data_IF_207490513477
#
_entry.id   IF_207490513477
#
_cell.length_a   1.000
_cell.length_b   1.000
_cell.length_c   1.000
_cell.angle_alpha   90.00
_cell.angle_beta   90.00
_cell.angle_gamma   90.00
#
_symmetry.space_group_name_H-M   'P 1'
#
loop_
_entity.id
_entity.type
_entity.pdbx_description
1 polymer ?
#
# COMPACT_ATOMS: atom_id res chain seq x y z
N UNK A 1 -25.36 -10.24 10.51
CA UNK A 1 -24.85 -10.87 11.02
C UNK A 1 -24.24 -11.94 10.14
N UNK A 2 -22.54 -12.62 10.03
CA UNK A 2 -22.37 -12.97 9.33
C UNK A 2 -21.86 -14.46 9.39
N UNK A 3 -22.11 -14.74 10.67
CA UNK A 3 -21.68 -16.27 11.34
C UNK A 3 -22.90 -16.52 12.09
N UNK A 4 -23.27 -17.70 12.28
CA UNK A 4 -24.32 -18.37 12.76
C UNK A 4 -24.15 -19.42 13.06
N UNK A 5 -23.52 -20.60 12.39
CA UNK A 5 -23.29 -21.53 12.67
C UNK A 5 -22.33 -22.34 13.37
N UNK A 6 -22.05 -23.49 14.45
CA UNK A 6 -20.86 -23.57 15.01
C UNK A 6 -19.57 -24.32 13.70
N UNK A 7 -20.53 -24.71 12.28
CA UNK A 7 -19.55 -25.39 11.37
C UNK A 7 -19.10 -23.54 10.50
N UNK A 8 -19.17 -22.74 10.43
CA UNK A 8 -19.03 -21.74 9.63
C UNK A 8 -17.47 -21.69 10.52
N UNK A 9 -17.61 -21.60 12.16
CA UNK A 9 -16.70 -20.84 12.91
C UNK A 9 -15.54 -21.87 13.33
N UNK A 10 -16.03 -23.52 12.47
CA UNK A 10 -14.87 -24.29 12.34
C UNK A 10 -13.74 -24.04 10.90
N UNK A 11 -14.27 -23.21 10.04
CA UNK A 11 -13.75 -23.17 8.89
C UNK A 11 -12.30 -21.87 9.48
N UNK A 12 -12.60 -21.20 10.78
CA UNK A 12 -11.70 -20.30 10.85
C UNK A 12 -10.82 -20.54 12.44
N UNK A 13 -11.71 -21.19 13.06
CA UNK A 13 -11.18 -22.14 14.45
C UNK A 13 -11.07 -23.72 14.21
N UNK A 14 -10.80 -24.45 13.72
CA UNK A 14 -11.06 -25.77 13.53
C UNK A 14 -10.74 -26.88 15.17
N UNK A 15 -10.11 -25.89 15.85
CA UNK A 15 -9.52 -26.69 16.80
C UNK A 15 -10.51 -26.06 18.45
N UNK A 16 -11.89 -25.49 17.95
CA UNK A 16 -12.94 -24.93 18.51
C UNK A 16 -13.59 -26.64 19.05
N UNK A 17 -14.39 -26.55 20.35
CA UNK A 17 -15.03 -27.33 21.14
C UNK A 17 -17.07 -26.99 21.19
N UNK A 18 -17.08 -25.54 20.23
CA UNK A 18 -18.25 -25.48 20.53
C UNK A 18 -19.44 -26.11 19.44
N UNK A 19 -20.67 -26.61 20.32
CA UNK A 19 -21.90 -27.33 19.97
C UNK A 19 -22.47 -26.19 19.16
N UNK A 20 -22.68 -25.08 20.12
CA UNK A 20 -23.61 -23.93 20.03
C UNK A 20 -22.61 -22.64 20.59
N UNK A 21 -23.06 -21.52 19.37
CA UNK A 21 -22.16 -20.30 19.29
C UNK A 21 -22.92 -18.92 19.68
N UNK A 22 -24.38 -19.56 19.91
CA UNK A 22 -25.16 -18.27 20.91
C UNK A 22 -24.84 -17.18 21.63
N UNK A 23 -24.16 -17.46 22.58
CA UNK A 23 -23.59 -16.93 23.90
C UNK A 23 -22.10 -16.11 22.84
N UNK A 24 -21.97 -16.33 22.19
CA UNK A 24 -20.62 -15.37 21.01
C UNK A 24 -21.28 -14.53 20.10
N UNK A 25 -22.63 -14.72 19.79
CA UNK A 25 -23.09 -13.11 19.00
C UNK A 25 -23.32 -12.15 19.49
N UNK A 26 -23.10 -12.05 20.72
CA UNK A 26 -23.18 -10.38 21.30
C UNK A 26 -21.48 -9.55 20.73
N UNK A 27 -20.60 -10.62 20.58
CA UNK A 27 -19.21 -10.44 20.64
C UNK A 27 -18.90 -10.10 19.14
N UNK A 28 -19.40 -10.91 18.49
CA UNK A 28 -19.74 -11.31 16.88
C UNK A 28 -20.37 -9.81 15.91
N UNK A 29 -21.39 -9.84 16.62
CA UNK A 29 -22.06 -8.20 16.35
C UNK A 29 -21.32 -7.23 16.93
N UNK A 30 -20.66 -6.69 18.00
CA UNK A 30 -19.83 -6.06 18.45
C UNK A 30 -18.35 -5.89 17.23
N UNK A 31 -17.78 -7.51 17.03
CA UNK A 31 -16.21 -6.99 16.45
C UNK A 31 -16.96 -6.93 14.84
N UNK A 32 -18.37 -7.03 14.23
CA UNK A 32 -18.82 -6.52 13.04
C UNK A 32 -18.90 -5.03 13.16
N UNK A 33 -19.68 -4.08 14.04
CA UNK A 33 -20.28 -3.04 14.37
C UNK A 33 -18.93 -2.38 14.80
N UNK A 34 -17.52 -2.67 15.08
CA UNK A 34 -17.05 -1.74 15.62
C UNK A 34 -15.00 -2.04 14.80
N UNK A 35 -15.51 -3.11 13.70
CA UNK A 35 -14.10 -3.58 13.19
C UNK A 35 -14.01 -3.93 11.82
N UNK A 36 -15.47 -4.35 11.54
CA UNK A 36 -15.84 -4.96 10.25
C UNK A 36 -16.28 -3.77 9.20
N UNK A 37 -17.05 -3.34 10.00
CA UNK A 37 -18.05 -1.88 8.96
C UNK A 37 -17.08 -1.13 8.86
N UNK A 38 -16.16 -0.77 9.48
CA UNK A 38 -14.95 0.23 9.54
C UNK A 38 -13.92 0.09 7.88
N UNK A 39 -13.69 -1.28 8.55
CA UNK A 39 -12.92 -2.01 7.12
C UNK A 39 -13.25 -2.04 5.58
N UNK A 40 -14.36 -2.25 5.64
CA UNK A 40 -15.36 -2.50 3.79
C UNK A 40 -16.10 -1.21 3.93
N UNK A 41 -16.36 -0.71 4.94
CA UNK A 41 -17.26 0.55 4.78
C UNK A 41 -18.98 -0.22 5.13
N UNK A 42 -19.85 1.07 5.55
CA UNK A 42 -21.26 0.56 6.08
C UNK A 42 -22.21 0.22 4.56
N UNK A 43 -21.26 0.28 3.52
CA UNK A 43 -22.28 -0.20 1.95
C UNK A 43 -22.23 -1.82 2.04
N UNK A 44 -20.69 -1.37 1.71
CA UNK A 44 -20.38 -2.38 1.09
C UNK A 44 -20.75 -3.82 2.22
N UNK A 45 -20.73 -3.44 4.17
CA UNK A 45 -21.11 -4.56 4.88
C UNK A 45 -22.57 -5.02 4.60
N UNK A 46 -23.51 -3.78 4.13
CA UNK A 46 -24.74 -4.11 4.50
C UNK A 46 -25.54 -5.26 2.65
N UNK A 47 -24.34 -4.73 2.16
CA UNK A 47 -24.60 -5.49 0.73
C UNK A 47 -23.75 -7.14 1.00
N UNK A 48 -23.20 -7.35 1.78
CA UNK A 48 -22.18 -8.65 1.40
C UNK A 48 -23.48 -9.32 2.86
N UNK A 49 -24.11 -8.47 3.74
CA UNK A 49 -25.27 -9.20 4.64
C UNK A 49 -25.99 -10.01 3.54
N UNK A 50 -26.69 -8.73 2.81
CA UNK A 50 -27.68 -8.93 1.81
C UNK A 50 -27.66 -10.44 1.08
N UNK A 51 -26.13 -10.79 0.29
CA UNK A 51 -25.98 -11.74 -0.02
C UNK A 51 -26.22 -13.23 0.83
N UNK A 52 -25.28 -12.82 1.86
CA UNK A 52 -25.13 -14.22 2.94
C UNK A 52 -26.20 -14.59 2.98
N UNK A 53 -27.36 -14.23 3.60
CA UNK A 53 -29.27 -13.85 3.80
C UNK A 53 -29.52 -14.34 2.98
N UNK A 54 -29.01 -14.56 1.11
CA UNK A 54 -29.94 -15.16 0.26
C UNK A 54 -29.25 -16.74 -0.02
N UNK A 55 -28.18 -17.22 1.10
CA UNK A 55 -27.79 -18.42 1.10
C UNK A 55 -28.97 -19.33 1.93
N UNK A 56 -29.24 -20.57 1.75
CA UNK A 56 -29.96 -21.51 2.33
C UNK A 56 -28.74 -21.98 3.34
N UNK A 57 -29.64 -22.28 4.93
CA UNK A 57 -28.93 -22.82 6.00
C UNK A 57 -28.27 -24.39 5.41
N UNK A 58 -28.48 -24.83 4.84
CA UNK A 58 -28.28 -26.08 4.24
C UNK A 58 -26.91 -25.69 2.93
N UNK A 59 -27.26 -24.76 1.90
CA UNK A 59 -26.06 -24.64 1.13
C UNK A 59 -24.92 -24.06 1.57
N UNK A 60 -24.84 -23.20 3.10
CA UNK A 60 -23.73 -22.27 3.74
C UNK A 60 -22.46 -23.25 3.21
N UNK A 61 -22.37 -24.51 3.88
CA UNK A 61 -20.75 -25.30 3.67
C UNK A 61 -20.12 -25.38 2.48
N UNK A 62 -21.25 -25.49 1.13
CA UNK A 62 -20.35 -25.86 0.12
C UNK A 62 -20.32 -24.15 -0.56
N UNK A 63 -20.75 -23.49 -0.34
CA UNK A 63 -20.82 -22.12 -0.81
C UNK A 63 -19.51 -21.37 -0.40
N UNK A 64 -19.03 -21.61 1.41
CA UNK A 64 -17.80 -20.81 1.66
C UNK A 64 -16.86 -21.72 1.92
N UNK A 65 -16.73 -23.05 1.05
CA UNK A 65 -15.79 -23.87 0.79
C UNK A 65 -15.38 -23.70 -0.30
N UNK A 66 -16.39 -23.08 -1.28
CA UNK A 66 -16.01 -22.74 -2.75
C UNK A 66 -14.89 -21.38 -2.95
N UNK A 67 -14.24 -21.26 -1.94
CA UNK A 67 -13.41 -19.73 -1.52
C UNK A 67 -12.73 -19.59 -3.84
N UNK A 68 -12.42 -20.59 -4.04
CA UNK A 68 -12.15 -20.16 -5.78
C UNK A 68 -12.94 -20.71 -6.66
N UNK A 69 -14.51 -20.59 -6.30
CA UNK A 69 -15.46 -20.59 -7.21
C UNK A 69 -15.51 -18.87 -7.94
N UNK A 70 -16.61 -18.84 -8.82
CA UNK A 70 -16.94 -18.21 -9.11
C UNK A 70 -17.82 -16.68 -8.85
N UNK A 71 -17.18 -16.41 -7.66
CA UNK A 71 -18.47 -16.08 -6.89
C UNK A 71 -17.78 -14.87 -5.36
N UNK A 72 -17.32 -13.62 -5.81
CA UNK A 72 -16.67 -12.64 -5.11
C UNK A 72 -17.03 -12.95 -3.62
N UNK A 73 -18.50 -12.15 -3.82
CA UNK A 73 -19.13 -11.95 -2.42
C UNK A 73 -18.54 -13.74 -1.09
N UNK A 74 -18.74 -14.65 -1.82
CA UNK A 74 -18.20 -15.53 -0.97
C UNK A 74 -16.85 -15.83 -0.39
N UNK A 75 -15.89 -15.27 -1.33
CA UNK A 75 -14.52 -14.73 -1.31
C UNK A 75 -14.43 -13.52 0.19
N UNK A 76 -15.60 -12.47 0.07
CA UNK A 76 -15.55 -11.58 0.93
C UNK A 76 -16.13 -11.36 2.10
N UNK A 77 -16.85 -12.91 2.63
CA UNK A 77 -17.80 -12.92 3.39
C UNK A 77 -16.44 -13.87 4.30
N UNK A 78 -15.83 -14.75 3.19
CA UNK A 78 -15.34 -15.39 4.00
C UNK A 78 -14.22 -15.10 4.89
N UNK A 79 -13.32 -14.00 4.17
CA UNK A 79 -12.11 -13.27 4.96
C UNK A 79 -12.82 -12.14 5.95
N UNK A 80 -14.28 -11.50 6.04
CA UNK A 80 -14.98 -11.08 6.55
C UNK A 80 -15.01 -11.53 7.92
N UNK A 81 -15.44 -13.31 7.82
CA UNK A 81 -15.83 -13.79 9.04
C UNK A 81 -14.47 -14.24 9.81
N UNK A 82 -13.09 -14.36 9.17
CA UNK A 82 -11.85 -13.88 9.74
C UNK A 82 -12.16 -12.87 10.76
N UNK A 83 -12.18 -11.68 10.55
CA UNK A 83 -12.07 -10.70 11.30
C UNK A 83 -12.92 -10.90 12.52
N UNK A 84 -14.37 -10.91 12.16
CA UNK A 84 -15.24 -11.47 13.04
C UNK A 84 -15.39 -12.12 14.19
N UNK A 85 -14.58 -13.58 13.87
CA UNK A 85 -13.86 -14.50 14.73
C UNK A 85 -13.16 -14.43 15.93
N UNK A 86 -11.82 -13.24 15.28
CA UNK A 86 -10.49 -13.26 15.93
C UNK A 86 -10.90 -12.07 16.94
N UNK A 87 -12.06 -10.67 16.47
CA UNK A 87 -11.58 -10.08 17.45
C UNK A 87 -13.21 -10.47 18.24
N UNK A 88 -13.97 -11.04 18.03
CA UNK A 88 -15.07 -11.70 19.20
C UNK A 88 -14.15 -12.77 20.38
N UNK A 89 -13.00 -13.73 19.80
CA UNK A 89 -13.09 -14.32 20.59
C UNK A 89 -11.97 -12.95 21.44
N UNK A 90 -10.93 -12.73 21.24
CA UNK A 90 -10.62 -11.72 21.57
C UNK A 90 -11.05 -10.72 22.56
N UNK A 91 -12.25 -10.52 22.42
CA UNK A 91 -13.48 -9.82 23.07
C UNK A 91 -14.07 -10.49 24.33
N UNK A 92 -14.26 -12.06 24.13
CA UNK A 92 -14.23 -12.76 24.91
C UNK A 92 -13.34 -13.87 25.56
N UNK A 93 -12.38 -13.44 25.38
CA UNK A 93 -11.01 -13.94 26.38
C UNK A 93 -10.85 -14.18 27.57
N UNK A 94 -11.43 -13.15 28.08
CA UNK A 94 -11.05 -12.19 29.52
C UNK A 94 -12.43 -12.96 30.17
N UNK A 95 -13.65 -13.10 29.51
CA UNK A 95 -14.58 -13.58 30.07
C UNK A 95 -15.02 -14.61 30.24
N UNK A 96 -14.62 -15.78 29.28
CA UNK A 96 -14.51 -16.94 29.56
C UNK A 96 -13.85 -17.40 30.21
N UNK A 97 -12.80 -17.07 30.82
CA UNK A 97 -12.23 -17.03 31.91
C UNK A 97 -13.45 -16.60 33.35
N UNK A 98 -13.78 -16.58 33.37
CA UNK A 98 -14.92 -15.69 34.50
C UNK A 98 -16.47 -16.26 34.45
N UNK A 99 -16.80 -16.93 35.26
CA UNK A 99 -18.26 -17.14 35.56
C UNK A 99 -19.00 -15.93 36.72
N UNK A 100 -20.00 -14.97 36.16
CA UNK A 100 -21.05 -14.27 36.43
C UNK A 100 -22.05 -14.48 37.15
N UNK A 101 -22.38 -15.02 38.12
CA UNK A 101 -23.34 -15.22 39.06
C UNK A 101 -24.20 -14.32 39.87
N UNK A 102 -25.44 -15.14 40.58
CA UNK A 102 -25.77 -13.94 41.26
C UNK A 102 -25.10 -13.83 42.60
N UNK A 103 -23.77 -14.51 42.98
CA UNK A 103 -22.91 -14.56 43.93
C UNK A 103 -21.91 -13.80 43.85
N UNK A 104 -21.87 -13.32 42.87
CA UNK A 104 -20.78 -12.24 42.26
C UNK A 104 -19.98 -12.90 40.73
N UNK A 105 -18.78 -12.31 40.81
CA UNK A 105 -17.82 -12.98 40.06
C UNK A 105 -16.45 -13.93 40.13
N UNK A 106 -16.76 -15.03 39.81
CA UNK A 106 -15.76 -16.33 40.15
C UNK A 106 -14.90 -16.76 38.71
N UNK A 107 -13.69 -17.61 39.00
CA UNK A 107 -12.92 -18.28 38.75
C UNK A 107 -13.80 -19.66 38.07
N UNK A 108 -13.41 -19.42 36.66
CA UNK A 108 -13.90 -21.10 36.34
C UNK A 108 -13.22 -21.99 36.58
N UNK A 109 -13.70 -23.11 37.10
CA UNK A 109 -12.89 -24.14 37.37
C UNK A 109 -14.29 -25.61 37.55
N UNK A 110 -13.47 -26.19 36.85
CA UNK A 110 -14.00 -27.90 36.33
C UNK A 110 -13.66 -29.06 37.06
N UNK A 111 -14.29 -29.83 37.82
CA UNK A 111 -13.21 -30.99 38.09
C UNK A 111 -11.92 -31.75 37.07
N UNK A 112 -11.63 -31.32 36.12
CA UNK A 112 -11.05 -31.69 35.26
C UNK A 112 -10.30 -30.44 34.46
N UNK A 113 -10.37 -29.25 34.85
CA UNK A 113 -9.81 -28.07 34.04
C UNK A 113 -9.47 -26.75 34.98
N UNK A 114 -8.12 -27.19 35.03
CA UNK A 114 -7.45 -25.54 35.81
C UNK A 114 -7.81 -24.61 35.10
N UNK A 115 -8.33 -23.99 35.51
CA UNK A 115 -8.49 -21.97 34.94
C UNK A 115 -7.17 -21.94 34.22
N UNK A 116 -7.43 -21.25 32.95
CA UNK A 116 -5.89 -20.53 32.61
C UNK A 116 -5.14 -19.61 33.14
N UNK A 117 -4.14 -20.14 33.24
CA UNK A 117 -3.03 -18.61 34.09
C UNK A 117 -3.35 -17.40 33.05
N UNK A 118 -3.51 -16.34 33.79
CA UNK A 118 -2.98 -14.78 33.02
C UNK A 118 -1.90 -15.10 31.75
N UNK A 119 -1.12 -15.66 32.11
CA UNK A 119 0.06 -15.29 31.24
C UNK A 119 -0.51 -16.06 30.25
N UNK A 120 -1.24 -17.78 30.41
CA UNK A 120 -2.03 -17.81 29.52
C UNK A 120 -2.62 -17.18 28.56
N UNK A 121 -3.85 -16.33 28.73
CA UNK A 121 -4.88 -15.83 28.24
C UNK A 121 -4.08 -14.77 27.64
N UNK A 122 -3.32 -13.73 28.34
CA UNK A 122 -2.33 -12.85 27.41
C UNK A 122 -1.64 -13.52 26.42
N UNK A 123 -1.10 -14.18 26.50
CA UNK A 123 -0.54 -14.70 25.43
C UNK A 123 -1.36 -15.16 23.94
N UNK A 124 -2.36 -16.01 24.57
CA UNK A 124 -3.75 -15.93 23.24
C UNK A 124 -4.56 -14.89 22.88
N UNK A 125 -4.65 -14.14 23.72
CA UNK A 125 -5.50 -12.66 23.39
C UNK A 125 -4.34 -12.08 22.17
N UNK A 126 -2.85 -11.82 22.62
CA UNK A 126 -1.79 -11.63 21.77
C UNK A 126 -1.28 -12.14 20.08
N UNK A 127 -1.80 -13.99 20.44
CA UNK A 127 -2.00 -14.49 19.08
C UNK A 127 -3.24 -14.01 18.45
N UNK A 128 -4.28 -14.30 19.18
CA UNK A 128 -5.83 -13.11 18.49
C UNK A 128 -5.80 -12.26 17.88
N UNK A 129 -4.87 -11.19 18.58
CA UNK A 129 -4.73 -9.78 18.19
C UNK A 129 -3.70 -10.04 16.66
N UNK A 130 -2.56 -10.87 16.40
CA UNK A 130 -1.57 -10.89 15.35
C UNK A 130 -2.99 -11.60 14.58
N UNK A 131 -3.33 -12.80 14.13
CA UNK A 131 -4.56 -12.96 13.79
C UNK A 131 -5.54 -12.22 12.85
N UNK A 132 -5.96 -11.26 13.57
CA UNK A 132 -7.15 -10.07 13.54
C UNK A 132 -6.60 -9.24 12.58
N UNK A 133 -4.73 -9.23 12.68
CA UNK A 133 -4.49 -7.76 11.99
C UNK A 133 -3.80 -8.43 10.31
N UNK A 134 -3.54 -9.82 10.97
CA UNK A 134 -3.25 -10.36 9.38
C UNK A 134 -4.56 -11.01 8.62
N UNK A 135 -6.11 -11.06 9.36
CA UNK A 135 -6.91 -10.94 8.42
C UNK A 135 -7.32 -9.67 8.03
N UNK A 136 -7.23 -8.66 9.02
CA UNK A 136 -7.31 -7.67 7.79
C UNK A 136 -6.77 -7.28 6.99
N UNK A 137 -5.52 -7.77 6.87
CA UNK A 137 -4.45 -7.19 6.04
C UNK A 137 -4.78 -8.15 4.30
N UNK A 138 -5.54 -9.56 5.09
CA UNK A 138 -5.67 -10.50 3.71
C UNK A 138 -6.67 -10.13 3.74
N UNK A 139 -7.84 -9.51 3.73
CA UNK A 139 -8.63 -8.89 3.49
C UNK A 139 -8.41 -7.26 2.57
N UNK A 140 -7.62 -6.64 2.76
CA UNK A 140 -7.37 -5.48 2.37
C UNK A 140 -6.66 -6.12 0.90
N UNK A 141 -5.29 -6.70 0.95
CA UNK A 141 -5.10 -7.60 -0.19
C UNK A 141 -5.40 -7.66 -1.34
N UNK A 142 -7.00 -8.70 -1.33
CA UNK A 142 -7.60 -9.11 -1.67
C UNK A 142 -8.28 -7.98 -2.67
N UNK A 143 -9.18 -6.85 -2.06
CA UNK A 143 -9.86 -5.71 -2.57
C UNK A 143 -8.70 -5.08 -2.97
N UNK A 144 -7.69 -4.99 -2.67
CA UNK A 144 -6.68 -4.61 -3.82
C UNK A 144 -6.34 -4.91 -5.11
N UNK A 145 -6.02 -6.57 -5.39
CA UNK A 145 -5.93 -7.42 -6.28
C UNK A 145 -7.16 -6.81 -7.05
N UNK A 146 -8.70 -7.23 -6.95
CA UNK A 146 -9.78 -7.10 -7.33
C UNK A 146 -9.99 -5.60 -7.80
N UNK A 147 -9.36 -4.71 -6.92
CA UNK A 147 -9.54 -3.57 -8.00
C UNK A 147 -8.79 -3.15 -8.94
N UNK A 148 -7.47 -4.24 -9.43
CA UNK A 148 -6.74 -3.88 -10.23
C UNK A 148 -6.97 -4.48 -11.26
N UNK A 149 -7.77 -5.67 -11.33
CA UNK A 149 -8.17 -6.59 -12.33
C UNK A 149 -9.49 -5.88 -12.65
N UNK A 150 -10.46 -4.73 -12.17
CA UNK A 150 -11.27 -3.86 -12.97
C UNK A 150 -11.02 -3.24 -14.42
N UNK A 151 -12.11 -3.72 -15.23
CA UNK A 151 -11.85 -3.90 -16.45
C UNK A 151 -11.34 -5.07 -17.24
N UNK A 152 -10.68 -5.95 -16.42
CA UNK A 152 -9.74 -7.09 -17.10
C UNK A 152 -11.24 -8.18 -17.67
N UNK A 153 -10.87 -8.97 -18.77
CA UNK A 153 -11.71 -9.35 -19.06
C UNK A 153 -11.54 -11.23 -18.53
N UNK A 154 -12.55 -11.57 -17.84
CA UNK A 154 -13.32 -12.38 -17.30
C UNK A 154 -13.33 -13.11 -17.68
N UNK A 155 -13.84 -14.28 -18.17
CA UNK A 155 -14.93 -15.36 -19.02
C UNK A 155 -15.83 -15.21 -18.62
N UNK A 156 -16.21 -15.06 -17.24
CA UNK A 156 -17.22 -15.50 -16.24
C UNK A 156 -17.95 -13.94 -16.13
N UNK A 157 -18.90 -13.50 -16.92
CA UNK A 157 -19.45 -12.11 -16.96
C UNK A 157 -20.23 -11.41 -15.38
N UNK A 158 -20.60 -12.41 -14.91
CA UNK A 158 -20.81 -12.62 -13.42
C UNK A 158 -19.83 -12.19 -12.35
N UNK A 159 -19.12 -13.29 -12.68
CA UNK A 159 -18.13 -12.48 -11.57
C UNK A 159 -17.56 -11.14 -11.18
N UNK A 160 -16.83 -10.80 -12.79
CA UNK A 160 -16.80 -9.05 -12.92
C UNK A 160 -17.69 -7.87 -12.50
N UNK A 161 -19.07 -8.52 -13.03
CA UNK A 161 -20.01 -7.86 -12.62
C UNK A 161 -20.20 -7.25 -10.94
N UNK A 162 -19.99 -8.47 -10.22
CA UNK A 162 -19.94 -8.58 -8.54
C UNK A 162 -18.71 -8.04 -8.09
N UNK A 163 -17.80 -8.40 -8.76
CA UNK A 163 -16.07 -7.59 -8.62
C UNK A 163 -16.72 -6.08 -8.26
N UNK A 164 -17.07 -5.85 -9.69
CA UNK A 164 -17.27 -4.30 -9.70
C UNK A 164 -18.10 -3.64 -8.54
N UNK A 165 -19.08 -4.47 -8.38
CA UNK A 165 -20.83 -4.04 -7.42
C UNK A 165 -19.25 -3.77 -5.96
N UNK A 166 -18.82 -4.62 -5.94
CA UNK A 166 -17.48 -4.54 -4.57
C UNK A 166 -16.69 -3.46 -4.36
N UNK A 167 -16.14 -3.07 -5.40
CA UNK A 167 -15.44 -1.98 -5.74
C UNK A 167 -15.60 -0.90 -5.40
N UNK A 168 -16.61 -0.82 -5.89
CA UNK A 168 -17.66 0.61 -6.37
C UNK A 168 -18.28 1.14 -4.79
N UNK A 169 -18.53 -0.10 -3.81
CA UNK A 169 -18.82 0.28 -2.16
C UNK A 169 -17.69 0.16 -1.71
N UNK A 170 -16.54 -0.81 -1.65
CA UNK A 170 -15.71 -0.07 -1.20
C UNK A 170 -14.91 1.02 -1.07
N UNK A 171 -14.89 2.00 -2.18
CA UNK A 171 -14.47 3.28 -2.85
C UNK A 171 -14.95 4.39 -1.94
N UNK A 172 -16.21 4.07 -0.73
CA UNK A 172 -17.16 4.60 -0.15
C UNK A 172 -16.98 4.34 1.06
N UNK A 173 -15.72 3.17 1.60
CA UNK A 173 -14.93 3.08 2.74
C UNK A 173 -13.87 3.92 2.98
N UNK A 174 -13.45 4.49 4.67
CA UNK A 174 -12.42 4.75 5.55
C UNK A 174 -11.33 4.53 5.11
N UNK A 175 -11.38 2.90 4.64
CA UNK A 175 -10.20 2.50 4.52
C UNK A 175 -9.86 2.19 2.83
N UNK A 176 -10.38 3.23 2.10
CA UNK A 176 -10.15 2.96 0.97
C UNK A 176 -9.09 3.89 0.23
N UNK A 177 -7.87 3.50 0.11
CA UNK A 177 -6.79 3.91 -0.05
C UNK A 177 -6.21 3.79 -1.72
N UNK A 178 -6.42 3.60 -2.27
CA UNK A 178 -5.82 3.52 -4.02
C UNK A 178 -6.56 4.57 -4.23
N UNK A 179 -5.57 6.03 -3.93
CA UNK A 179 -5.51 7.31 -4.31
C UNK A 179 -5.14 7.48 -5.45
N UNK A 180 -5.60 7.70 -6.78
CA UNK A 180 -4.79 8.07 -7.38
C UNK A 180 -3.67 9.49 -7.77
N UNK A 181 -3.76 10.38 -6.72
CA UNK A 181 -3.04 11.73 -6.33
C UNK A 181 -1.93 11.47 -5.37
N UNK A 182 -1.47 10.43 -5.83
CA UNK A 182 -0.50 10.28 -4.99
C UNK A 182 0.45 9.53 -5.38
N UNK A 183 1.61 9.45 -5.37
CA UNK A 183 3.34 9.04 -5.71
C UNK A 183 3.54 7.86 -5.18
N UNK A 184 2.81 7.70 -4.16
CA UNK A 184 2.88 6.78 -3.11
C UNK A 184 1.31 5.84 -2.86
N UNK A 185 0.47 5.71 -3.56
CA UNK A 185 -0.57 4.48 -3.22
C UNK A 185 -1.01 3.78 -2.88
N UNK A 186 0.29 2.57 -2.47
CA UNK A 186 -0.07 1.18 -1.77
C UNK A 186 1.18 0.78 -0.86
N UNK A 187 0.36 0.12 0.07
CA UNK A 187 1.15 -0.43 1.05
C UNK A 187 2.58 -1.11 0.48
N UNK A 188 2.53 -1.71 -0.46
CA UNK A 188 3.91 -2.27 -1.31
C UNK A 188 4.88 -1.19 -1.92
N UNK A 189 4.39 -0.40 -2.35
CA UNK A 189 4.79 1.10 -3.14
C UNK A 189 5.52 1.37 -1.83
N UNK A 190 5.07 1.70 -0.23
CA UNK A 190 5.45 1.89 0.86
C UNK A 190 6.59 1.45 0.99
N UNK A 191 6.36 0.37 1.13
CA UNK A 191 7.19 -0.73 1.59
C UNK A 191 8.55 -0.93 1.39
N UNK A 192 8.91 -0.23 0.16
CA UNK A 192 9.86 -0.71 -0.90
C UNK A 192 11.20 0.24 -0.18
N UNK A 193 10.46 1.73 0.50
CA UNK A 193 11.31 2.41 0.99
C UNK A 193 11.57 2.92 2.06
N UNK A 194 11.12 1.87 3.38
CA UNK A 194 10.21 1.76 4.68
C UNK A 194 9.54 1.04 5.10
N UNK A 195 10.25 0.34 6.23
CA UNK A 195 9.84 -0.81 6.99
C UNK A 195 8.11 -0.51 7.17
N UNK A 196 6.81 -1.25 6.79
CA UNK A 196 5.93 -0.73 7.42
C UNK A 196 5.59 -2.60 7.50
N UNK A 197 6.10 -3.84 7.17
CA UNK A 197 5.83 -5.06 7.20
C UNK A 197 4.31 -5.47 6.28
N UNK A 198 4.42 -4.53 5.02
CA UNK A 198 3.31 -4.73 4.07
C UNK A 198 2.18 -4.81 4.44
N UNK A 199 2.36 -3.77 5.95
CA UNK A 199 0.75 -3.77 6.78
C UNK A 199 -0.24 -2.67 5.47
N UNK A 200 -1.06 -3.04 4.95
CA UNK A 200 -2.53 -1.93 4.54
C UNK A 200 -2.85 -1.32 5.93
N UNK A 201 -3.38 -1.57 7.15
CA UNK A 201 -3.54 -0.66 8.31
C UNK A 201 -2.76 0.39 8.32
N UNK A 202 -1.48 -0.19 8.49
CA UNK A 202 -0.22 1.42 9.10
C UNK A 202 -0.10 2.03 7.61
N UNK A 203 -0.31 1.53 6.44
CA UNK A 203 -0.51 2.51 5.52
C UNK A 203 -1.57 3.08 5.63
N UNK A 204 -2.79 3.17 5.74
CA UNK A 204 -3.92 3.46 5.59
C UNK A 204 -3.72 4.80 6.83
N UNK A 205 -2.70 4.49 7.84
CA UNK A 205 -3.16 5.29 9.24
C UNK A 205 -1.81 6.15 8.61
N UNK A 206 -0.83 6.42 7.50
CA UNK A 206 -0.12 7.42 7.25
C UNK A 206 -0.45 7.95 6.30
N UNK A 207 -2.10 7.71 5.30
CA UNK A 207 -2.18 8.64 4.23
C UNK A 207 -2.27 10.37 4.53
N UNK A 208 -2.97 10.98 5.85
CA UNK A 208 -2.64 12.01 5.93
C UNK A 208 -0.80 12.69 6.16
N UNK A 209 -0.10 11.71 6.54
CA UNK A 209 1.24 12.19 6.64
C UNK A 209 2.15 12.24 5.43
N UNK A 210 1.07 11.51 4.62
CA UNK A 210 1.79 11.13 2.95
C UNK A 210 0.99 12.32 1.97
N UNK A 211 0.12 12.64 2.22
CA UNK A 211 -0.62 13.91 1.76
C UNK A 211 0.28 15.16 2.28
N UNK A 212 -0.01 15.07 3.16
CA UNK A 212 0.81 16.48 3.67
C UNK A 212 2.43 17.01 3.20
N UNK A 213 3.29 15.58 3.64
CA UNK A 213 4.58 16.08 3.08
C UNK A 213 4.29 15.73 1.31
N UNK A 214 3.96 15.28 0.56
CA UNK A 214 4.24 15.28 -1.10
C UNK A 214 3.00 16.50 -1.12
N UNK A 215 2.50 17.72 -0.62
CA UNK A 215 2.16 18.74 -1.15
C UNK A 215 3.52 20.04 -0.18
N UNK A 216 3.58 19.24 0.88
CA UNK A 216 4.98 20.69 1.35
C UNK A 216 6.19 20.22 1.33
N UNK A 217 6.79 18.70 0.73
CA UNK A 217 8.14 19.18 0.50
C UNK A 217 8.21 18.33 -1.45
N UNK A 218 7.75 17.98 -1.89
CA UNK A 218 7.35 18.17 -2.83
C UNK A 218 6.97 18.60 -3.73
N UNK A 219 5.61 19.34 -3.72
CA UNK A 219 4.66 20.10 -5.10
C UNK A 219 5.71 20.92 -4.87
N UNK A 220 6.17 21.84 -3.19
CA UNK A 220 6.88 22.98 -3.38
C UNK A 220 8.35 23.61 -3.85
N UNK A 221 8.82 22.25 -4.15
CA UNK A 221 10.38 21.99 -4.60
C UNK A 221 9.69 21.92 -6.04
N UNK A 222 9.07 21.40 -6.35
CA UNK A 222 8.96 20.89 -8.40
C UNK A 222 8.37 21.98 -8.84
N UNK A 223 7.19 22.45 -8.44
CA UNK A 223 5.98 23.44 -8.66
C UNK A 223 4.86 22.46 -8.98
N UNK A 224 4.02 22.93 -8.92
CA UNK A 224 1.96 22.50 -9.57
C UNK A 224 2.25 21.50 -10.88
N UNK A 225 2.56 22.55 -11.84
CA UNK A 225 2.36 21.76 -13.28
C UNK A 225 3.45 20.86 -13.08
N UNK A 226 5.12 20.69 -13.17
CA UNK A 226 5.34 19.90 -13.42
C UNK A 226 5.15 18.53 -12.58
N UNK A 227 5.02 18.68 -10.85
CA UNK A 227 3.92 17.60 -9.84
C UNK A 227 3.19 16.77 -10.85
N UNK A 228 2.26 17.47 -11.30
CA UNK A 228 0.67 17.36 -12.25
C UNK A 228 1.24 16.26 -13.03
N UNK A 229 2.00 16.79 -14.11
CA UNK A 229 2.55 16.33 -15.22
C UNK A 229 3.09 14.81 -15.00
N UNK A 230 3.96 14.81 -14.09
CA UNK A 230 4.85 13.71 -13.68
C UNK A 230 3.80 12.61 -13.11
N UNK A 231 2.99 13.39 -12.15
CA UNK A 231 1.57 12.14 -11.92
C UNK A 231 1.01 11.54 -12.36
N UNK A 232 0.60 12.28 -13.39
CA UNK A 232 -0.43 11.72 -14.55
C UNK A 232 0.68 11.01 -15.49
N UNK A 233 1.84 10.70 -15.58
CA UNK A 233 2.58 9.80 -16.49
C UNK A 233 2.82 8.99 -15.54
N UNK A 234 3.20 9.19 -14.07
CA UNK A 234 3.67 7.74 -13.20
C UNK A 234 2.10 6.83 -13.37
N UNK A 235 0.92 7.81 -13.18
CA UNK A 235 -0.75 6.97 -13.48
C UNK A 235 -0.75 6.00 -14.43
N UNK A 236 -0.09 6.34 -15.49
CA UNK A 236 -0.50 5.96 -16.53
C UNK A 236 0.56 4.92 -17.32
N UNK A 237 1.71 4.83 -16.22
CA UNK A 237 2.72 4.03 -16.87
C UNK A 237 3.32 4.80 -17.83
N UNK A 238 3.35 6.04 -18.07
CA UNK A 238 3.67 6.74 -19.37
C UNK A 238 5.49 7.38 -19.08
N UNK A 239 6.09 8.00 -19.72
CA UNK A 239 7.14 9.12 -19.34
C UNK A 239 8.55 8.14 -19.78
N UNK A 240 9.54 9.09 -19.91
CA UNK A 240 10.74 8.38 -20.83
C UNK A 240 11.44 8.30 -19.36
N UNK A 241 12.35 7.64 -19.60
CA UNK A 241 13.76 6.67 -18.42
C UNK A 241 14.21 8.04 -17.81
N UNK A 242 13.91 9.52 -17.78
CA UNK A 242 14.79 10.11 -17.00
C UNK A 242 13.17 10.59 -16.03
N UNK A 243 12.19 10.82 -16.16
CA UNK A 243 11.04 11.33 -15.82
C UNK A 243 10.66 10.04 -14.78
N UNK A 244 10.43 8.27 -15.00
CA UNK A 244 10.61 7.07 -14.27
C UNK A 244 11.40 7.56 -13.17
N UNK A 245 12.50 7.82 -13.48
CA UNK A 245 13.95 7.78 -12.39
C UNK A 245 13.78 9.13 -11.64
N UNK A 246 12.83 10.05 -12.04
CA UNK A 246 12.56 11.55 -11.34
C UNK A 246 11.52 10.64 -10.08
N UNK A 247 10.43 10.27 -10.95
CA UNK A 247 9.08 9.47 -9.85
C UNK A 247 9.63 8.33 -9.19
N UNK A 248 10.85 7.68 -9.21
CA UNK A 248 11.58 7.00 -8.25
C UNK A 248 12.19 7.79 -6.80
N UNK A 249 12.86 8.72 -7.43
CA UNK A 249 13.34 9.52 -6.22
C UNK A 249 12.47 10.35 -5.98
N UNK A 250 10.80 10.89 -6.03
CA UNK A 250 10.60 11.70 -5.76
C UNK A 250 9.54 10.24 -4.62
N UNK A 251 9.43 9.11 -4.83
CA UNK A 251 9.31 8.30 -3.72
C UNK A 251 9.36 7.92 -2.52
N UNK A 252 11.22 7.98 -2.93
CA UNK A 252 11.90 7.74 -1.82
C UNK A 252 11.50 8.84 -0.93
N UNK A 253 11.96 10.57 -1.79
CA UNK A 253 11.73 11.80 -0.54
C UNK A 253 10.62 11.65 -0.12
N UNK A 254 9.25 11.56 -0.79
CA UNK A 254 8.14 11.00 0.15
C UNK A 254 8.39 9.61 1.53
N UNK A 255 8.57 9.15 0.80
CA UNK A 255 8.59 8.09 2.67
C UNK A 255 9.45 8.43 3.22
N UNK A 256 10.55 8.41 2.95
CA UNK A 256 11.46 9.56 4.04
C UNK A 256 11.02 10.41 4.96
N UNK A 257 10.15 11.63 4.35
CA UNK A 257 9.83 12.17 4.84
C UNK A 257 8.45 12.00 5.77
N UNK A 258 8.03 11.48 5.36
CA UNK A 258 6.76 10.52 6.26
C UNK A 258 7.42 9.65 7.33
N UNK A 259 8.60 8.86 7.29
CA UNK A 259 8.92 8.30 8.30
C UNK A 259 9.72 9.67 9.11
N UNK A 260 9.91 10.25 8.88
CA UNK A 260 10.56 11.34 10.01
C UNK A 260 9.48 12.39 10.44
N UNK A 261 8.50 12.24 9.94
CA UNK A 261 7.14 13.31 10.48
C UNK A 261 6.41 12.12 11.05
N UNK A 262 6.10 11.38 10.59
CA UNK A 262 5.00 10.11 11.36
C UNK A 262 5.97 9.57 12.96
N UNK A 263 4.59 9.79 13.72
CA UNK A 263 5.14 9.24 15.21
C UNK A 263 5.00 7.84 15.04
N UNK A 264 4.90 7.17 14.40
CA UNK A 264 4.57 5.39 14.40
C UNK A 264 6.23 4.68 14.18
N UNK A 265 7.10 6.18 13.37
CA UNK A 265 8.61 5.61 13.47
C UNK A 265 9.31 6.04 14.75
N UNK A 266 10.03 5.58 15.17
CA UNK A 266 10.84 6.22 16.27
C UNK A 266 12.49 5.89 15.82
N UNK A 267 13.32 6.58 14.81
CA UNK A 267 14.15 6.57 13.84
C UNK A 267 14.97 8.09 13.91
N UNK A 268 16.03 8.42 14.93
CA UNK A 268 16.61 9.69 14.70
C UNK A 268 17.40 10.55 14.28
N UNK A 269 17.62 9.38 12.95
CA UNK A 269 18.18 10.08 11.74
C UNK A 269 17.30 10.08 10.75
N UNK A 270 16.02 9.57 10.59
CA UNK A 270 14.70 9.89 9.59
C UNK A 270 14.96 11.23 8.79
N UNK A 271 14.83 12.13 9.35
CA UNK A 271 14.94 13.81 9.06
C UNK A 271 16.36 13.97 8.59
N UNK A 272 17.43 13.97 8.74
CA UNK A 272 18.58 14.16 7.77
C UNK A 272 18.54 13.65 6.76
N UNK A 273 18.51 11.99 6.45
CA UNK A 273 18.00 11.10 5.29
C UNK A 273 17.34 11.65 4.46
N UNK A 274 15.82 12.20 5.01
CA UNK A 274 14.83 12.81 4.24
C UNK A 274 14.80 14.40 3.60
N UNK A 275 15.98 14.85 4.04
CA UNK A 275 16.66 16.11 4.00
C UNK A 275 17.51 15.83 2.78
N UNK A 276 18.38 14.86 2.96
CA UNK A 276 19.16 14.61 1.93
C UNK A 276 18.78 13.71 0.50
N UNK A 277 17.57 13.05 0.53
CA UNK A 277 16.81 12.53 -0.31
C UNK A 277 15.79 13.56 -1.54
N UNK A 278 15.04 14.70 -0.45
CA UNK A 278 14.70 15.89 -1.00
C UNK A 278 15.79 16.73 -2.32
N UNK A 279 17.04 16.97 -1.09
CA UNK A 279 18.05 17.53 -1.81
C UNK A 279 18.50 16.43 -3.19
N UNK A 280 18.96 15.20 -3.28
CA UNK A 280 19.37 14.63 -4.13
C UNK A 280 17.98 14.25 -5.67
N UNK A 281 16.66 14.67 -5.32
CA UNK A 281 15.54 14.58 -6.07
C UNK A 281 15.62 16.08 -6.76
N UNK A 282 15.97 16.93 -6.09
CA UNK A 282 16.09 18.49 -6.31
C UNK A 282 17.62 17.92 -7.29
N UNK A 283 18.23 18.03 -7.29
CA UNK A 283 19.72 17.64 -8.18
C UNK A 283 19.79 17.00 -9.09
N UNK A 284 18.66 15.66 -9.18
CA UNK A 284 18.88 15.50 -10.00
C UNK A 284 17.79 15.78 -11.41
N UNK A 285 16.52 16.29 -10.88
CA UNK A 285 15.70 17.00 -12.19
C UNK A 285 16.23 18.34 -12.53
N UNK A 286 17.07 19.27 -11.68
CA UNK A 286 17.95 20.33 -12.58
C UNK A 286 19.47 19.76 -13.19
N UNK A 287 20.16 18.44 -13.26
CA UNK A 287 21.15 18.03 -13.95
C UNK A 287 20.23 17.33 -15.28
N UNK A 288 18.92 17.31 -15.45
CA UNK A 288 18.44 16.66 -16.40
C UNK A 288 17.02 17.67 -17.05
N UNK A 289 17.21 18.59 -16.81
CA UNK A 289 16.16 19.61 -17.23
C UNK A 289 15.53 19.54 -18.53
N UNK A 290 16.36 19.44 -19.44
CA UNK A 290 16.25 19.39 -20.41
C UNK A 290 15.51 18.40 -21.31
N UNK A 291 15.56 17.61 -20.39
CA UNK A 291 14.76 15.82 -20.84
C UNK A 291 13.19 16.15 -20.18
N UNK A 292 12.72 16.93 -19.83
CA UNK A 292 11.29 17.40 -19.08
C UNK A 292 10.46 17.89 -20.13
N UNK A 293 8.97 17.70 -19.69
CA UNK A 293 8.45 18.82 -20.99
C UNK A 293 8.65 20.34 -20.54
N UNK A 294 8.95 20.97 -21.68
CA UNK A 294 9.21 22.52 -21.07
C UNK A 294 8.07 23.18 -20.67
N UNK A 295 7.09 22.87 -20.65
CA UNK A 295 5.98 23.75 -20.50
C UNK A 295 5.55 22.95 -19.00
N UNK A 296 5.50 22.11 -18.45
CA UNK A 296 5.50 21.94 -17.31
C UNK A 296 6.74 22.20 -16.66
N UNK A 297 8.14 21.98 -16.71
CA UNK A 297 9.02 21.98 -16.12
C UNK A 297 9.38 23.58 -15.80
N UNK A 298 8.80 24.80 -16.79
CA UNK A 298 8.31 25.71 -16.18
C UNK A 298 8.30 26.43 -14.63
N UNK A 299 7.62 25.10 -14.08
CA UNK A 299 6.90 25.62 -13.06
C UNK A 299 8.11 25.27 -11.67
N UNK A 300 9.15 24.82 -11.87
CA UNK A 300 9.98 24.51 -11.41
C UNK A 300 10.87 25.83 -11.02
N UNK A 301 10.97 26.09 -9.67
CA UNK A 301 11.76 27.20 -9.05
C UNK A 301 13.03 27.22 -9.39
N UNK A 302 13.62 27.03 -10.02
CA UNK A 302 14.87 27.11 -10.22
C UNK A 302 15.30 27.18 -11.46
N UNK A 303 13.98 27.00 -12.59
CA UNK A 303 14.04 26.20 -14.02
C UNK A 303 15.07 27.00 -14.88
N UNK A 304 14.84 28.33 -14.95
CA UNK A 304 15.83 29.11 -16.12
C UNK A 304 17.57 28.84 -15.33
N UNK A 305 17.88 28.95 -14.01
CA UNK A 305 18.88 28.50 -14.13
C UNK A 305 19.41 27.26 -13.76
N UNK A 306 19.00 26.31 -13.47
CA UNK A 306 19.08 24.62 -14.25
C UNK A 306 19.18 24.59 -15.96
N UNK A 307 18.14 25.38 -16.53
CA UNK A 307 18.12 25.24 -18.07
C UNK A 307 19.03 25.85 -18.32
N UNK A 308 20.15 27.00 -17.75
CA UNK A 308 21.20 27.87 -18.10
C UNK A 308 22.47 26.92 -17.78
N UNK A 309 22.66 26.43 -17.06
CA UNK A 309 23.52 24.93 -16.39
C UNK A 309 23.50 23.98 -17.40
N UNK A 310 22.49 23.70 -17.35
CA UNK A 310 22.29 22.10 -18.47
C UNK A 310 22.69 22.55 -20.00
N UNK A 311 22.11 23.55 -20.71
CA UNK A 311 22.69 24.18 -21.86
C UNK A 311 24.05 24.70 -21.86
N UNK A 312 24.72 25.10 -20.69
CA UNK A 312 26.81 25.30 -21.05
C UNK A 312 26.87 23.65 -20.54
N UNK A 313 26.74 22.52 -19.88
CA UNK A 313 27.17 21.42 -20.00
C UNK A 313 27.21 20.61 -21.17
N UNK A 314 25.99 20.96 -22.39
CA UNK A 314 26.06 20.36 -23.07
C UNK A 314 26.61 21.32 -24.03
N UNK A 315 26.61 22.24 -23.85
CA UNK A 315 28.06 23.07 -24.83
C UNK A 315 29.35 22.44 -24.98
N UNK A 316 29.75 22.22 -23.49
CA UNK A 316 31.01 22.12 -23.03
C UNK A 316 31.52 20.64 -23.70
N UNK A 317 30.43 19.66 -23.77
CA UNK A 317 30.47 18.32 -24.14
C UNK A 317 30.74 18.24 -25.60
N UNK A 318 29.62 19.18 -26.19
CA UNK A 318 29.94 19.24 -27.60
C UNK A 318 31.13 19.24 -28.20
N UNK A 319 31.77 18.25 -29.00
CA UNK A 319 33.01 18.12 -29.64
C UNK A 319 33.68 19.42 -30.32
N UNK A 320 34.71 19.64 -29.49
CA UNK A 320 35.31 20.86 -30.75
C UNK A 320 34.78 20.74 -32.37
N UNK A 321 35.04 21.37 -33.06
CA UNK A 321 34.69 21.61 -34.08
C UNK A 321 36.12 21.00 -35.03
N UNK A 322 36.14 19.92 -35.88
CA UNK A 322 37.61 19.14 -35.79
C UNK A 322 37.95 20.05 -36.76
N UNK A 323 39.58 20.21 -36.13
CA UNK A 323 40.04 20.97 -36.84
C UNK A 323 39.95 21.42 -37.98
N UNK A 324 40.27 22.40 -39.12
CA UNK A 324 40.02 22.58 -40.57
C UNK A 324 41.15 21.56 -41.24
N UNK A 325 40.39 20.25 -41.36
CA UNK A 325 41.55 19.29 -42.05
C UNK A 325 42.37 20.49 -43.43
N UNK A 326 43.54 21.02 -43.23
CA UNK A 326 44.79 21.18 -44.07
C UNK A 326 44.90 20.45 -45.03
N UNK A 327 45.12 20.25 -45.74
CA UNK A 327 44.65 18.88 -46.98
C UNK A 327 46.79 18.85 -46.58
N UNK A 328 46.79 17.60 -46.43
CA UNK A 328 48.57 17.56 -46.09
C UNK A 328 48.98 17.30 -47.43
N UNK A 329 49.73 18.53 -47.77
CA UNK A 329 50.17 18.57 -48.66
C UNK A 329 51.67 18.70 -48.71
N UNK A 330 51.93 16.56 -49.07
CA UNK A 330 52.85 15.71 -48.78
C UNK A 330 54.02 15.70 -49.86
N UNK A 331 53.94 16.53 -50.79
CA UNK A 331 54.38 16.03 -52.09
C UNK A 331 54.74 17.17 -52.78
N UNK A 332 55.39 18.57 -52.03
CA UNK A 332 54.83 20.21 -52.62
C UNK A 332 56.71 19.71 -53.17
N UNK A 333 57.28 20.13 -54.37
CA UNK A 333 58.38 20.78 -54.09
C UNK A 333 59.03 21.60 -53.15
N UNK A 334 59.85 21.38 -52.41
CA UNK A 334 60.43 21.92 -51.16
C UNK A 334 60.17 21.89 -49.84
N UNK A 335 59.15 20.57 -49.35
CA UNK A 335 58.77 20.40 -48.18
C UNK A 335 60.23 19.80 -47.45
N UNK A 336 60.41 20.05 -46.80
CA UNK A 336 61.60 19.37 -45.91
C UNK A 336 61.27 18.07 -44.84
N UNK A 337 61.70 17.12 -45.21
CA UNK A 337 60.68 15.86 -44.22
C UNK A 337 61.15 16.25 -42.73
N UNK A 338 60.42 16.60 -41.82
CA UNK A 338 60.61 16.35 -40.36
C UNK A 338 60.46 15.19 -39.91
N UNK A 339 61.97 14.47 -39.66
CA UNK A 339 62.07 13.78 -38.83
C UNK A 339 61.95 13.69 -37.51
N UNK A 340 60.94 13.27 -36.98
CA UNK A 340 60.66 13.10 -35.40
C UNK A 340 61.24 12.62 -35.04
N UNK A 341 62.12 13.12 -33.90
CA UNK A 341 63.04 11.71 -33.09
C UNK A 341 62.34 11.58 -32.25
N UNK A 342 62.52 9.81 -32.30
CA UNK A 342 61.94 9.01 -31.08
C UNK A 342 62.46 9.47 -29.95
N UNK A 343 61.61 9.80 -29.09
CA UNK A 343 61.77 9.75 -27.92
C UNK A 343 62.11 8.40 -26.84
N UNK A 344 62.85 8.00 -26.54
CA UNK A 344 63.06 7.03 -25.41
C UNK A 344 62.24 6.57 -24.61
#
# INVERSE_FOLDING_TARGET
MIIYTPEELRLHLPNHAYDDISDMFGAFRNAEADILKNVVGAPLYQRMVQEYEKIDETECKPWLLQINGPNPWAELTYLSQQIVVFDGFMRRADINALSINQSGINVVSAENYDAASKDGIANYKKQLYKELHDAINRLLVWLEELAKDEGRDNDITSYRDNANEIITLWKQSKYYYLIAELFISTATAFQHFVDIHDSREKFINLLPDIRYCQRQYIENELGDTLTTDLLQKHMNGTGNDKEKKLIEKIQEALALSVEARSKMFNRPDARNEAIGSIARMVEYLQWNILDFDPAAAQSFPMYEVAKEQAEQRAAAHAAPPAPPQTPWVNNQPGCAMFVTPALY
#
